data_IF_202577139372
#
_entry.id   IF_202577139372
#
_cell.length_a   1.000
_cell.length_b   1.000
_cell.length_c   1.000
_cell.angle_alpha   90.00
_cell.angle_beta   90.00
_cell.angle_gamma   90.00
#
_symmetry.space_group_name_H-M   'P 1'
#
loop_
_entity.id
_entity.type
_entity.pdbx_description
1 polymer ?
#
# COMPACT_ATOMS: atom_id res chain seq x y z
N UNK A 1 -17.24 -2.38 -27.13
CA UNK A 1 -16.45 -3.41 -25.92
C UNK A 1 -16.82 -2.90 -24.48
N UNK A 2 -17.36 -3.86 -23.80
CA UNK A 2 -18.36 -3.96 -23.09
C UNK A 2 -17.01 -3.82 -21.39
N UNK A 3 -16.78 -2.50 -20.97
CA UNK A 3 -15.76 -1.93 -19.83
C UNK A 3 -16.96 -2.08 -18.54
N UNK A 4 -17.29 -3.40 -17.95
CA UNK A 4 -17.63 -3.36 -16.64
C UNK A 4 -16.77 -2.59 -15.44
N UNK A 5 -15.49 -2.19 -15.24
CA UNK A 5 -14.50 -1.69 -14.28
C UNK A 5 -14.58 -0.46 -15.03
N UNK A 6 -14.42 0.77 -13.99
CA UNK A 6 -13.85 1.90 -13.77
C UNK A 6 -12.37 1.77 -13.56
N UNK A 7 -11.00 2.32 -14.07
CA UNK A 7 -10.10 2.68 -13.52
C UNK A 7 -9.98 4.26 -12.93
N UNK A 8 -9.37 4.65 -12.21
CA UNK A 8 -8.95 6.12 -11.40
C UNK A 8 -7.40 5.79 -11.78
N UNK A 9 -6.37 6.82 -11.87
CA UNK A 9 -5.30 6.93 -11.71
C UNK A 9 -4.67 8.39 -11.36
N UNK A 10 -3.76 8.54 -10.87
CA UNK A 10 -3.52 9.90 -10.54
C UNK A 10 -1.72 9.81 -9.72
N UNK A 11 -1.88 10.69 -9.47
CA UNK A 11 0.10 11.33 -8.54
C UNK A 11 -0.38 11.98 -7.35
N UNK A 12 0.17 11.76 -6.00
CA UNK A 12 0.42 12.07 -5.09
C UNK A 12 1.68 12.37 -4.72
N UNK A 13 1.95 14.32 -4.81
CA UNK A 13 3.34 14.86 -4.74
C UNK A 13 3.12 14.88 -2.92
N UNK A 14 4.51 14.11 -2.72
CA UNK A 14 4.99 14.29 -1.21
C UNK A 14 5.80 15.83 -1.20
N UNK A 15 5.72 16.93 -0.36
CA UNK A 15 6.27 18.28 0.01
C UNK A 15 6.87 18.46 0.78
N UNK A 16 8.50 19.17 1.05
CA UNK A 16 8.92 19.36 2.22
C UNK A 16 8.19 20.38 3.22
N UNK A 17 7.92 20.38 4.42
CA UNK A 17 8.20 20.99 5.53
C UNK A 17 9.14 22.32 6.29
N UNK A 18 10.32 21.48 5.61
CA UNK A 18 11.74 22.24 6.14
C UNK A 18 12.29 23.41 5.94
N UNK A 19 12.71 24.52 6.28
CA UNK A 19 12.99 25.85 6.01
C UNK A 19 13.32 26.07 4.61
N UNK A 20 14.81 25.14 4.39
CA UNK A 20 15.65 25.34 3.47
C UNK A 20 15.18 24.57 2.10
N UNK A 21 14.03 23.80 1.56
CA UNK A 21 13.00 23.63 0.84
C UNK A 21 11.49 23.73 1.34
N UNK A 22 11.16 24.47 1.26
CA UNK A 22 9.64 24.48 2.03
C UNK A 22 9.03 24.10 0.65
N UNK A 23 7.82 23.55 0.64
CA UNK A 23 6.63 22.87 -0.62
C UNK A 23 7.29 22.65 -1.56
N UNK A 24 8.94 22.49 -1.51
CA UNK A 24 9.53 21.30 -2.78
C UNK A 24 8.76 20.08 -2.81
N UNK A 25 9.31 19.78 -3.82
CA UNK A 25 9.34 17.96 -3.98
C UNK A 25 10.02 17.28 -3.44
N UNK A 26 10.03 16.10 -2.64
CA UNK A 26 11.06 15.35 -2.08
C UNK A 26 10.34 13.99 -2.41
N UNK A 27 9.47 13.74 -2.87
CA UNK A 27 9.25 12.31 -3.80
C UNK A 27 7.28 11.76 -4.19
N UNK A 28 6.75 11.10 -4.54
CA UNK A 28 5.59 11.04 -5.18
C UNK A 28 5.07 9.84 -5.20
N UNK A 29 4.09 9.65 -5.52
CA UNK A 29 2.81 8.44 -5.68
C UNK A 29 2.16 8.46 -6.58
N UNK A 30 2.68 7.01 -7.85
CA UNK A 30 1.67 7.11 -8.59
C UNK A 30 0.98 6.02 -8.47
N UNK A 31 -0.55 6.36 -8.25
CA UNK A 31 -1.42 5.31 -8.28
C UNK A 31 -2.96 5.15 -9.24
N UNK A 32 -3.03 3.50 -9.18
CA UNK A 32 -4.53 3.30 -9.69
C UNK A 32 -5.36 2.68 -9.26
N UNK A 33 -6.45 2.74 -9.12
CA UNK A 33 -7.56 2.10 -8.35
C UNK A 33 -8.62 1.87 -9.17
N UNK A 34 -8.80 -0.21 -9.45
CA UNK A 34 -10.01 -0.30 -10.48
C UNK A 34 -11.25 -0.41 -9.31
N UNK A 35 -12.28 0.17 -9.91
CA UNK A 35 -13.25 -0.24 -9.18
C UNK A 35 -13.86 -1.56 -10.37
N UNK A 36 -14.21 -2.51 -9.64
CA UNK A 36 -14.75 -3.84 -10.48
C UNK A 36 -16.64 -3.67 -10.34
N UNK A 37 -17.08 -4.23 -11.62
CA UNK A 37 -18.47 -4.34 -11.48
C UNK A 37 -19.57 -4.81 -10.24
N UNK A 38 -19.08 -5.48 -9.56
CA UNK A 38 -18.96 -6.04 -7.94
C UNK A 38 -19.12 -5.24 -6.86
N UNK A 39 -18.40 -3.60 -7.61
CA UNK A 39 -18.18 -2.73 -6.17
C UNK A 39 -16.85 -3.19 -5.76
N UNK A 40 -16.12 -4.20 -5.64
CA UNK A 40 -14.88 -4.59 -4.69
C UNK A 40 -13.79 -3.49 -5.52
N UNK A 41 -12.87 -2.86 -5.17
CA UNK A 41 -11.71 -2.21 -5.54
C UNK A 41 -10.23 -3.09 -5.36
N UNK A 42 -9.01 -2.70 -6.19
CA UNK A 42 -8.19 -2.82 -6.40
C UNK A 42 -7.04 -1.80 -6.73
N UNK A 43 -6.26 -1.00 -5.60
CA UNK A 43 -5.64 -0.43 -5.41
C UNK A 43 -4.25 -0.46 -5.58
N UNK A 44 -3.15 0.07 -6.67
CA UNK A 44 -2.33 -0.06 -6.81
C UNK A 44 -1.39 1.41 -6.55
N UNK A 45 -0.19 0.97 -5.91
CA UNK A 45 0.78 2.12 -5.40
C UNK A 45 2.05 2.19 -5.52
N UNK A 46 2.58 2.88 -6.47
CA UNK A 46 4.00 2.60 -7.12
C UNK A 46 4.96 4.48 -6.06
N UNK A 47 5.31 4.23 -4.96
CA UNK A 47 5.56 5.16 -4.10
C UNK A 47 7.11 5.65 -4.13
N UNK A 48 8.07 6.61 -4.47
CA UNK A 48 9.32 7.05 -4.41
C UNK A 48 9.60 8.37 -3.28
N UNK A 49 10.55 8.40 -2.10
CA UNK A 49 11.35 9.42 -1.63
C UNK A 49 12.57 9.41 -1.97
N UNK A 50 12.38 11.02 -2.29
CA UNK A 50 14.30 11.37 -2.92
C UNK A 50 14.96 11.40 -2.37
N UNK A 51 14.97 11.79 -0.76
CA UNK A 51 15.86 12.31 0.15
C UNK A 51 16.24 10.82 0.35
N UNK A 52 17.89 11.46 0.27
CA UNK A 52 18.68 9.84 0.81
C UNK A 52 18.38 9.36 2.30
N UNK A 53 18.94 8.22 2.68
CA UNK A 53 18.85 6.64 1.46
C UNK A 53 17.67 6.97 0.62
N UNK A 54 17.25 6.81 -0.43
CA UNK A 54 15.89 6.54 -1.35
C UNK A 54 15.26 5.79 -0.59
N UNK A 55 13.65 5.65 -0.86
CA UNK A 55 12.76 4.47 -0.46
C UNK A 55 11.56 4.23 -1.91
N UNK A 56 11.89 3.48 -1.80
CA UNK A 56 10.88 3.20 -3.03
C UNK A 56 10.08 1.88 -2.16
N UNK A 57 8.49 1.96 -2.68
CA UNK A 57 7.35 1.03 -2.28
C UNK A 57 6.65 0.78 -3.15
N UNK A 58 6.46 -0.25 -3.64
CA UNK A 58 5.14 -0.71 -4.21
C UNK A 58 4.10 -1.61 -3.58
N UNK A 59 3.14 -1.51 -3.81
CA UNK A 59 1.82 -2.05 -3.22
C UNK A 59 0.63 -2.38 -4.00
N UNK A 60 0.14 -3.36 -3.74
CA UNK A 60 -1.12 -4.08 -4.44
C UNK A 60 -1.91 -4.15 -3.26
N UNK A 61 -3.45 -3.52 -3.42
CA UNK A 61 -4.45 -3.93 -1.72
C UNK A 61 -5.64 -3.65 -2.13
N UNK A 62 -6.02 -4.77 -1.78
CA UNK A 62 -7.51 -5.36 -2.23
C UNK A 62 -8.67 -4.54 -0.93
N UNK A 63 -9.77 -4.23 -1.69
CA UNK A 63 -10.69 -3.90 -0.73
C UNK A 63 -11.81 -4.07 -1.18
N UNK A 64 -13.11 -4.55 -0.35
CA UNK A 64 -14.43 -5.02 -0.67
C UNK A 64 -15.17 -4.51 -1.06
N UNK A 65 -16.75 -4.17 -0.90
CA UNK A 65 -18.04 -3.15 -1.52
C UNK A 65 -17.90 -2.76 -0.48
N UNK A 66 -17.69 -3.01 0.88
CA UNK A 66 -18.02 -2.65 1.89
C UNK A 66 -17.24 -1.73 2.67
N UNK A 67 -16.08 -1.45 2.04
CA UNK A 67 -14.71 -0.91 2.33
C UNK A 67 -14.02 -1.26 3.45
N UNK A 68 -13.87 -2.74 3.16
CA UNK A 68 -13.19 -3.65 4.21
C UNK A 68 -11.95 -4.65 3.66
N UNK A 69 -10.61 -4.13 3.98
CA UNK A 69 -9.90 -5.00 3.69
C UNK A 69 -9.21 -6.14 3.51
N UNK A 70 -9.45 -6.81 2.72
CA UNK A 70 -9.22 -8.10 1.84
C UNK A 70 -8.13 -8.42 2.28
N UNK A 71 -6.57 -8.30 1.50
CA UNK A 71 -5.58 -8.39 1.17
C UNK A 71 -4.42 -7.32 0.81
N UNK A 72 -3.64 -7.26 1.10
CA UNK A 72 -2.15 -6.42 0.52
C UNK A 72 -0.88 -6.86 0.48
N UNK A 73 -0.23 -6.74 -0.79
CA UNK A 73 1.43 -7.23 -1.25
C UNK A 73 1.86 -5.52 -0.74
N UNK A 74 2.77 -5.74 -0.49
CA UNK A 74 3.79 -4.74 -0.22
C UNK A 74 5.33 -4.74 -0.40
N UNK A 75 6.45 -4.13 -1.24
CA UNK A 75 7.69 -4.58 -1.35
C UNK A 75 8.54 -3.37 -1.24
N UNK A 76 9.53 -3.41 -0.27
CA UNK A 76 9.93 -2.23 0.16
C UNK A 76 11.52 -2.36 -0.41
N UNK A 77 11.93 -1.19 -1.08
CA UNK A 77 13.63 -1.23 -1.60
C UNK A 77 14.15 0.04 -0.68
N UNK A 78 15.47 0.57 0.00
CA UNK A 78 15.74 1.97 0.84
C UNK A 78 17.36 1.93 0.51
N UNK A 79 17.67 2.88 -0.41
CA UNK A 79 18.96 2.86 -1.14
C UNK A 79 19.22 2.16 -2.25
N UNK A 80 18.48 1.96 -2.90
CA UNK A 80 18.12 0.90 -4.28
C UNK A 80 18.39 -0.53 -3.91
N UNK A 81 18.27 -0.66 -2.54
CA UNK A 81 18.89 -2.13 -1.75
C UNK A 81 17.36 -2.90 -1.36
N UNK A 82 17.23 -4.09 -1.45
CA UNK A 82 16.22 -5.01 -0.77
C UNK A 82 16.31 -4.59 0.59
N UNK A 83 15.01 -4.35 0.92
CA UNK A 83 14.52 -3.99 2.39
C UNK A 83 13.83 -5.10 2.97
N UNK A 84 12.83 -5.23 1.96
CA UNK A 84 11.38 -6.38 2.62
C UNK A 84 10.24 -6.57 1.28
N UNK A 85 9.53 -7.43 1.26
CA UNK A 85 8.38 -7.71 1.04
C UNK A 85 7.54 -8.40 1.81
N UNK A 86 5.98 -8.21 2.30
CA UNK A 86 5.15 -8.66 2.92
C UNK A 86 3.80 -8.88 1.97
N UNK A 87 2.86 -10.38 2.47
CA UNK A 87 1.74 -10.28 2.02
C UNK A 87 0.48 -10.24 3.36
N UNK A 88 -0.01 -9.61 3.29
CA UNK A 88 -0.78 -9.56 4.50
C UNK A 88 -2.63 -10.10 4.08
N UNK A 89 -3.26 -10.25 4.68
CA UNK A 89 -5.02 -11.14 4.77
C UNK A 89 -5.68 -10.87 5.83
N UNK A 90 -6.78 -10.32 5.45
CA UNK A 90 -7.38 -9.64 6.30
C UNK A 90 -9.53 -10.61 6.29
N UNK A 91 -9.52 -10.92 7.53
CA UNK A 91 -10.85 -11.63 7.89
C UNK A 91 -11.75 -11.21 8.65
N UNK A 92 -12.68 -11.51 9.31
CA UNK A 92 -13.59 -11.60 10.20
C UNK A 92 -13.18 -11.25 11.52
N UNK A 93 -12.42 -11.45 11.99
CA UNK A 93 -11.87 -11.46 13.22
C UNK A 93 -10.16 -11.75 13.35
N UNK A 94 -9.71 -11.52 12.13
CA UNK A 94 -8.19 -11.79 12.23
C UNK A 94 -7.44 -10.31 11.11
N UNK A 95 -6.32 -10.57 11.28
CA UNK A 95 -5.25 -9.98 10.32
C UNK A 95 -4.06 -11.16 10.27
N UNK A 96 -3.27 -11.46 9.33
CA UNK A 96 -2.39 -12.53 9.26
C UNK A 96 -1.52 -11.91 7.86
N UNK A 97 0.34 -12.34 8.67
CA UNK A 97 0.79 -11.56 7.20
C UNK A 97 1.81 -12.82 7.21
N UNK A 98 2.37 -12.85 6.00
CA UNK A 98 3.59 -13.67 5.81
C UNK A 98 4.64 -12.57 4.90
N UNK A 99 6.10 -12.43 5.53
CA UNK A 99 7.24 -11.29 5.39
C UNK A 99 8.14 -12.14 5.14
N UNK A 100 9.46 -11.34 4.50
CA UNK A 100 10.67 -11.88 3.88
C UNK A 100 11.29 -10.71 4.10
N UNK A 101 11.87 -10.40 5.07
CA UNK A 101 13.03 -8.85 5.26
C UNK A 101 14.38 -9.05 5.29
N UNK A 102 15.24 -8.14 5.22
CA UNK A 102 16.66 -8.21 5.10
C UNK A 102 17.23 -7.98 6.92
N UNK A 103 16.09 -7.86 7.66
CA UNK A 103 16.42 -7.97 9.07
C UNK A 103 16.19 -9.21 9.86
N UNK A 104 14.85 -9.84 9.12
CA UNK A 104 14.52 -11.01 10.48
C UNK A 104 14.33 -11.88 8.86
N UNK A 105 14.19 -11.96 8.22
CA UNK A 105 14.49 -13.00 7.18
C UNK A 105 12.99 -13.36 6.97
N UNK A 106 12.28 -14.60 6.82
CA UNK A 106 10.36 -15.02 6.73
C UNK A 106 10.09 -15.24 8.11
N UNK A 107 9.04 -14.25 8.33
CA UNK A 107 8.09 -14.45 9.47
C UNK A 107 6.61 -14.82 8.71
N UNK A 108 5.68 -15.67 9.63
CA UNK A 108 4.60 -15.88 9.86
C UNK A 108 3.79 -15.63 11.01
N UNK A 109 3.17 -14.71 11.04
CA UNK A 109 2.49 -13.85 12.17
C UNK A 109 0.90 -14.20 11.83
N UNK A 110 -0.04 -13.99 12.58
CA UNK A 110 -1.50 -13.69 13.16
C UNK A 110 -2.02 -13.27 14.35
N UNK A 111 -2.79 -12.48 14.12
CA UNK A 111 -3.38 -11.48 15.27
C UNK A 111 -4.62 -11.49 15.11
N UNK A 112 -5.56 -12.28 16.31
CA UNK A 112 -6.93 -12.24 16.59
C UNK A 112 -7.35 -10.82 16.41
N UNK A 113 -8.60 -10.06 16.10
CA UNK A 113 -9.06 -9.06 15.94
C UNK A 113 -10.66 -8.53 16.39
N UNK A 114 -10.85 -7.74 16.99
CA UNK A 114 -12.29 -7.50 17.60
C UNK A 114 -13.32 -7.09 16.00
N UNK A 115 -13.38 -8.11 15.78
CA UNK A 115 -13.96 -8.01 13.85
C UNK A 115 -13.46 -7.50 12.84
N UNK A 116 -14.25 -6.97 11.88
CA UNK A 116 -13.25 -6.60 10.78
C UNK A 116 -12.28 -5.49 11.02
N UNK A 117 -11.18 -5.50 10.42
CA UNK A 117 -10.54 -3.92 10.45
C UNK A 117 -11.09 -3.23 9.22
N UNK A 118 -10.80 -1.97 9.82
CA UNK A 118 -11.74 -0.70 8.94
C UNK A 118 -10.59 -0.10 7.82
N UNK A 119 -10.47 0.16 7.00
CA UNK A 119 -10.01 0.71 5.64
C UNK A 119 -10.05 1.93 6.22
N UNK A 120 -9.39 2.89 5.90
CA UNK A 120 -9.00 4.48 5.95
C UNK A 120 -10.03 5.22 7.54
N UNK A 121 -9.55 5.13 8.72
CA UNK A 121 -10.06 5.80 9.62
C UNK A 121 -9.80 7.32 9.57
N UNK A 122 -10.82 8.01 9.83
CA UNK A 122 -10.77 9.35 10.27
C UNK A 122 -11.11 9.28 11.84
#
# INVERSE_FOLDING_TARGET
MQRDHRYIHGTIRYTSKKPDRLDQERGREHFMIHVHGDGKRTCIAHSEIDDRPSVMRDITYSIDEDWYPMDCFVRLTVGDRFMGTGWFRFGPDFAECETNTSLEGRVSQRMQTKGRLKTFQN
#
